data_IF_607009584741
#
_entry.id   IF_607009584741
#
_cell.length_a   1.000
_cell.length_b   1.000
_cell.length_c   1.000
_cell.angle_alpha   90.00
_cell.angle_beta   90.00
_cell.angle_gamma   90.00
#
_symmetry.space_group_name_H-M   'P 1'
#
loop_
_entity.id
_entity.type
_entity.pdbx_description
1 polymer ?
#
# COMPACT_ATOMS: atom_id res chain seq x y z
N UNK A 1 -18.12 2.31 8.71
CA UNK A 1 -17.64 1.14 8.34
C UNK A 1 -16.31 1.23 8.13
N UNK A 2 -15.58 0.00 8.02
CA UNK A 2 -13.88 -0.19 8.39
C UNK A 2 -13.62 -1.01 7.38
N UNK A 3 -12.26 -0.21 6.58
CA UNK A 3 -11.58 -1.14 5.12
C UNK A 3 -10.80 -1.32 6.20
N UNK A 4 -9.92 -3.10 6.01
CA UNK A 4 -8.49 -3.51 6.20
C UNK A 4 -8.08 -3.77 5.19
N UNK A 5 -6.97 -3.12 4.47
CA UNK A 5 -6.36 -3.93 2.69
C UNK A 5 -5.28 -4.38 3.59
N UNK A 6 -4.98 -5.83 3.01
CA UNK A 6 -3.40 -6.34 3.17
C UNK A 6 -2.82 -6.37 1.74
N UNK A 7 -1.73 -6.36 1.55
CA UNK A 7 -0.44 -6.04 0.44
C UNK A 7 0.39 -6.92 0.86
N UNK A 8 0.26 -7.82 -0.21
CA UNK A 8 2.03 -8.49 -0.21
C UNK A 8 2.91 -8.11 -1.25
N UNK A 9 4.13 -7.76 -1.00
CA UNK A 9 4.54 -6.97 -1.81
C UNK A 9 6.62 -7.44 -1.69
N UNK A 10 7.05 -7.65 -3.00
CA UNK A 10 8.37 -8.20 -2.80
C UNK A 10 8.98 -7.27 -3.42
N UNK A 11 10.64 -6.54 -3.15
CA UNK A 11 11.02 -5.55 -3.75
C UNK A 11 12.58 -6.56 -4.49
N UNK A 12 12.90 -6.36 -5.93
CA UNK A 12 13.95 -7.09 -6.27
C UNK A 12 15.03 -5.89 -6.87
N UNK A 13 16.54 -6.26 -6.81
CA UNK A 13 17.14 -5.64 -7.29
C UNK A 13 16.97 -5.98 -8.78
N UNK A 14 17.32 -4.79 -9.98
CA UNK A 14 17.17 -5.66 -11.51
C UNK A 14 18.93 -5.37 -11.75
N UNK A 15 19.39 -6.59 -12.20
CA UNK A 15 20.55 -6.77 -12.87
C UNK A 15 20.44 -8.05 -13.58
N UNK A 16 21.30 -8.82 -14.37
CA UNK A 16 21.34 -9.54 -14.95
C UNK A 16 20.35 -10.78 -14.86
N UNK A 17 20.10 -10.83 -13.28
CA UNK A 17 19.38 -11.67 -12.26
C UNK A 17 18.00 -10.83 -12.12
N UNK A 18 17.17 -11.65 -11.46
CA UNK A 18 16.05 -10.97 -10.71
C UNK A 18 16.16 -11.22 -9.99
N UNK A 19 17.19 -10.94 -8.45
CA UNK A 19 16.97 -10.80 -7.65
C UNK A 19 16.05 -10.37 -6.01
N UNK A 20 15.39 -11.07 -5.37
CA UNK A 20 14.75 -11.05 -4.19
C UNK A 20 15.23 -10.27 -3.06
N UNK A 21 15.26 -9.38 -2.75
CA UNK A 21 15.91 -8.35 -1.54
C UNK A 21 15.59 -8.66 -0.66
N UNK A 22 13.96 -8.22 -0.70
CA UNK A 22 13.04 -7.84 0.95
C UNK A 22 11.73 -8.00 0.19
N UNK A 23 10.85 -8.44 1.14
CA UNK A 23 9.62 -9.11 1.39
C UNK A 23 8.89 -9.06 2.16
N UNK A 24 7.17 -8.39 2.56
CA UNK A 24 6.82 -8.29 3.54
C UNK A 24 5.06 -7.28 3.00
N UNK A 25 4.47 -7.43 4.08
CA UNK A 25 2.82 -6.70 4.13
C UNK A 25 2.41 -5.75 4.69
N UNK A 26 2.30 -4.72 3.65
CA UNK A 26 1.47 -3.52 3.52
C UNK A 26 0.06 -3.99 4.66
N UNK A 27 0.44 -3.77 5.68
CA UNK A 27 -1.64 -3.64 6.39
C UNK A 27 -1.83 -2.11 6.53
N UNK A 28 -3.12 -1.57 6.00
CA UNK A 28 -3.67 -0.27 6.19
C UNK A 28 -5.13 -0.48 6.25
N UNK A 29 -5.49 0.06 7.64
CA UNK A 29 -6.61 0.47 7.95
C UNK A 29 -7.18 1.84 7.93
N UNK A 30 -8.39 2.11 7.46
CA UNK A 30 -9.22 2.86 7.15
C UNK A 30 -11.01 3.30 7.44
N UNK A 31 -11.47 4.11 7.73
CA UNK A 31 -12.80 4.11 8.45
C UNK A 31 -13.56 5.72 7.65
N UNK A 32 -14.65 4.85 6.99
CA UNK A 32 -15.69 6.18 6.35
C UNK A 32 -17.36 5.82 6.83
N UNK A 33 -17.89 7.28 7.15
CA UNK A 33 -19.50 6.90 7.51
C UNK A 33 -20.40 6.77 6.33
N UNK A 34 -21.08 6.07 7.02
CA UNK A 34 -22.46 5.88 6.02
C UNK A 34 -23.50 6.75 6.33
N UNK A 35 -23.98 6.82 5.26
CA UNK A 35 -25.18 8.09 5.14
C UNK A 35 -26.73 7.39 4.89
N UNK A 36 -27.69 7.51 4.77
CA UNK A 36 -28.23 7.34 3.78
C UNK A 36 -28.65 7.46 2.41
N UNK A 37 -27.54 8.23 2.11
CA UNK A 37 -27.65 8.45 0.18
C UNK A 37 -26.38 7.22 -0.19
N UNK A 38 -27.35 6.34 -0.73
CA UNK A 38 -26.01 5.67 -1.72
C UNK A 38 -24.26 6.42 -2.52
N UNK A 39 -24.99 7.23 -2.87
CA UNK A 39 -24.22 7.96 -3.78
C UNK A 39 -23.05 8.55 -2.97
N UNK A 40 -23.54 9.49 -1.42
CA UNK A 40 -22.55 10.00 -0.91
C UNK A 40 -21.44 8.62 0.04
N UNK A 41 -22.30 7.59 -0.04
CA UNK A 41 -21.54 6.33 0.70
C UNK A 41 -20.48 5.78 -0.71
N UNK A 42 -21.14 5.73 -2.14
CA UNK A 42 -19.88 5.37 -3.16
C UNK A 42 -18.98 6.46 -2.98
N UNK A 43 -19.03 7.74 -3.14
CA UNK A 43 -17.54 8.82 -3.05
C UNK A 43 -17.22 8.77 -1.64
N UNK A 44 -17.56 8.43 -0.56
CA UNK A 44 -16.74 8.48 0.57
C UNK A 44 -16.14 6.67 0.74
N UNK A 45 -16.24 6.05 0.43
CA UNK A 45 -15.46 4.49 -0.16
C UNK A 45 -14.95 4.41 -0.94
N UNK A 46 -15.07 5.30 -2.15
CA UNK A 46 -13.95 5.85 -3.39
C UNK A 46 -12.43 6.50 -2.87
N UNK A 47 -13.14 7.48 -2.25
CA UNK A 47 -12.01 8.46 -1.67
C UNK A 47 -11.13 7.77 -0.48
N UNK A 48 -11.79 6.69 0.17
CA UNK A 48 -11.50 6.27 1.33
C UNK A 48 -10.16 4.88 0.90
N UNK A 49 -10.26 4.28 -0.56
CA UNK A 49 -9.44 3.72 -1.47
C UNK A 49 -8.42 4.46 -1.77
N UNK A 50 -8.69 5.24 -2.24
CA UNK A 50 -7.77 6.30 -2.34
C UNK A 50 -6.47 6.81 -1.57
N UNK A 51 -7.16 7.16 -0.26
CA UNK A 51 -6.24 7.24 1.14
C UNK A 51 -5.40 5.71 1.51
N UNK A 52 -6.13 4.67 1.42
CA UNK A 52 -5.52 3.54 1.81
C UNK A 52 -4.37 3.26 0.39
N UNK A 53 -4.94 3.44 -0.72
CA UNK A 53 -3.93 3.27 -1.72
C UNK A 53 -2.35 4.41 -1.26
N UNK A 54 -2.45 5.52 -1.19
CA UNK A 54 -1.97 6.33 -0.96
C UNK A 54 -0.91 5.92 0.39
N UNK A 55 -1.28 5.67 1.32
CA UNK A 55 -0.19 4.82 2.66
C UNK A 55 0.30 3.47 2.61
N UNK A 56 -0.70 2.73 1.51
CA UNK A 56 0.15 1.45 1.17
C UNK A 56 1.83 1.72 0.45
N UNK A 57 1.46 2.99 -0.16
CA UNK A 57 2.50 2.87 -1.44
C UNK A 57 3.81 3.90 -0.57
N UNK A 58 3.03 4.93 0.51
CA UNK A 58 4.48 5.53 1.18
C UNK A 58 5.22 4.26 2.13
N UNK A 59 4.30 3.32 2.53
CA UNK A 59 4.69 1.87 3.36
C UNK A 59 6.02 1.02 2.67
N UNK A 60 5.48 0.97 1.32
CA UNK A 60 6.47 0.58 0.26
C UNK A 60 7.29 1.39 -0.17
N UNK A 61 7.49 2.50 -0.39
CA UNK A 61 8.54 3.43 -0.61
C UNK A 61 9.82 3.68 0.68
N UNK A 62 8.79 3.56 2.02
CA UNK A 62 9.75 3.40 2.95
C UNK A 62 10.74 2.14 2.92
N UNK A 63 10.83 1.10 2.81
CA UNK A 63 10.88 -0.16 2.57
C UNK A 63 11.79 -0.09 1.57
N UNK A 64 11.79 0.44 0.03
CA UNK A 64 13.03 0.64 -0.85
C UNK A 64 14.01 1.34 -0.37
N UNK A 65 13.28 2.56 0.43
CA UNK A 65 14.76 3.45 1.30
C UNK A 65 15.55 3.34 2.39
N UNK A 66 14.88 1.91 2.86
CA UNK A 66 15.74 1.62 3.61
C UNK A 66 16.30 0.33 3.31
N UNK A 67 16.00 -0.46 2.16
CA UNK A 67 16.74 -1.53 1.90
C UNK A 67 17.63 -1.49 0.21
N UNK A 68 17.90 0.78 0.33
CA UNK A 68 18.44 1.30 -0.80
C UNK A 68 20.08 0.67 -1.32
N UNK A 69 20.75 0.19 0.30
CA UNK A 69 21.92 -0.71 -0.10
C UNK A 69 22.23 -1.46 -0.78
N UNK A 70 21.07 -2.48 -0.33
CA UNK A 70 21.36 -4.09 -0.79
C UNK A 70 20.15 -3.91 -2.45
N UNK A 71 19.71 -2.55 -3.17
CA UNK A 71 19.49 -2.46 -3.99
C UNK A 71 20.51 -1.81 -4.77
N UNK A 72 22.03 -1.35 -4.46
CA UNK A 72 22.78 -0.56 -5.10
C UNK A 72 24.61 -1.52 -5.28
N UNK A 73 24.03 -2.30 -4.66
CA UNK A 73 25.06 -3.64 -4.25
C UNK A 73 25.21 -4.19 -5.60
#
# INVERSE_FOLDING_TARGET
MQLEVEVEYQIFRVTEFREMVFTNTARVYNTFTLSSSEYNNAQAEISTYNLIAKEVASVINKQISLNHPKLMN
#
